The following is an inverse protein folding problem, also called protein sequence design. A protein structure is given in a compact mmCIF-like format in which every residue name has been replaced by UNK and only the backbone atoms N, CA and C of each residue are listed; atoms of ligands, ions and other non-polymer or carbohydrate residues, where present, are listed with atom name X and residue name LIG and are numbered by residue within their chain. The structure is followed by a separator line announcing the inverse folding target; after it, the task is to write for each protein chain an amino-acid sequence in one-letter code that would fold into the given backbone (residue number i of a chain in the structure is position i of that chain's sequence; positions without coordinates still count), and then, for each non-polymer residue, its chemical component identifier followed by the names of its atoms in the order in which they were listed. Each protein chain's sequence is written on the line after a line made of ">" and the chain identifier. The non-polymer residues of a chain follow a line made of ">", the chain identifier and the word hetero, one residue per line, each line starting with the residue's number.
data_IF_079957770833
#
_entry.id   IF_079957770833
#
_cell.length_a   1.000
_cell.length_b   1.000
_cell.length_c   1.000
_cell.angle_alpha   90.00
_cell.angle_beta   90.00
_cell.angle_gamma   90.00
#
_symmetry.space_group_name_H-M   'P 1'
#
loop_
_entity.id
_entity.type
_entity.pdbx_description
1 polymer ?
#
# COMPACT_ATOMS: atom_id res chain seq x y z
N UNK A 1 6.56 24.39 -28.68
CA UNK A 1 7.22 25.37 -29.20
C UNK A 1 8.80 26.12 -27.94
N UNK A 2 8.53 26.41 -26.84
CA UNK A 2 9.38 26.88 -26.01
C UNK A 2 10.40 25.74 -25.76
N UNK A 3 10.52 24.60 -25.81
CA UNK A 3 11.51 23.63 -25.18
C UNK A 3 12.18 23.19 -26.26
N UNK A 4 11.93 23.21 -27.34
CA UNK A 4 12.69 22.98 -29.07
C UNK A 4 13.27 24.22 -28.94
N UNK A 5 13.01 25.63 -28.54
CA UNK A 5 13.78 26.79 -28.56
C UNK A 5 14.65 26.80 -27.63
N UNK A 6 14.45 26.26 -26.50
CA UNK A 6 15.28 25.97 -25.73
C UNK A 6 16.86 25.15 -26.08
N UNK A 7 16.18 23.98 -26.63
CA UNK A 7 17.14 22.96 -27.72
C UNK A 7 18.13 23.65 -28.26
N UNK A 8 17.76 24.45 -29.57
CA UNK A 8 18.47 25.21 -30.19
C UNK A 8 19.13 26.10 -29.84
N UNK A 9 18.47 26.98 -28.57
CA UNK A 9 19.61 27.53 -27.86
C UNK A 9 20.66 27.07 -27.20
N UNK A 10 20.28 25.88 -26.33
CA UNK A 10 21.63 25.39 -26.04
C UNK A 10 22.47 24.68 -26.75
N UNK A 11 22.64 24.15 -28.17
CA UNK A 11 23.17 23.98 -29.29
C UNK A 11 23.63 25.14 -29.80
N UNK A 12 23.18 26.39 -29.47
CA UNK A 12 23.82 27.48 -30.28
C UNK A 12 24.69 27.79 -29.27
N UNK A 13 24.80 27.48 -27.77
CA UNK A 13 25.54 27.84 -27.25
C UNK A 13 26.78 27.19 -27.07
N UNK A 14 26.50 25.45 -27.25
CA UNK A 14 27.72 24.43 -27.31
C UNK A 14 28.62 25.07 -28.72
N UNK A 15 28.12 25.54 -29.36
CA UNK A 15 28.81 26.00 -31.16
C UNK A 15 28.90 27.00 -31.46
N UNK A 16 28.81 28.83 -31.00
CA UNK A 16 29.23 29.45 -30.02
C UNK A 16 28.90 30.30 -28.68
N UNK A 17 29.26 30.08 -27.54
CA UNK A 17 29.19 30.53 -26.41
C UNK A 17 29.20 32.27 -26.04
N UNK A 18 29.95 32.55 -27.18
CA UNK A 18 30.04 33.86 -27.23
C UNK A 18 28.96 35.05 -28.03
N UNK A 19 27.85 34.70 -28.36
CA UNK A 19 27.01 34.76 -29.05
C UNK A 19 26.48 36.09 -28.83
N UNK A 20 26.58 37.00 -29.09
CA UNK A 20 25.47 38.10 -28.32
C UNK A 20 24.15 38.09 -28.25
N UNK A 21 23.80 38.51 -26.97
CA UNK A 21 22.15 38.23 -26.48
C UNK A 21 21.46 36.67 -26.27
N UNK A 22 22.48 35.77 -26.01
CA UNK A 22 22.20 34.40 -26.10
C UNK A 22 21.85 33.94 -24.77
N UNK A 23 22.43 34.49 -23.90
CA UNK A 23 22.22 34.73 -22.50
C UNK A 23 20.91 35.18 -22.07
N UNK A 24 20.62 36.20 -22.60
CA UNK A 24 19.22 36.73 -22.58
C UNK A 24 18.07 35.96 -22.69
N UNK A 25 18.39 35.55 -24.17
CA UNK A 25 17.57 34.43 -24.96
C UNK A 25 17.52 33.34 -24.22
N UNK A 26 18.40 32.42 -23.45
CA UNK A 26 18.15 31.04 -22.60
C UNK A 26 17.45 31.76 -21.72
N UNK A 27 17.36 32.60 -21.33
CA UNK A 27 17.12 32.97 -19.66
C UNK A 27 15.49 33.32 -19.94
N UNK A 28 15.24 33.93 -20.72
CA UNK A 28 13.48 34.42 -21.25
C UNK A 28 12.71 33.06 -21.75
N UNK A 29 13.68 32.15 -22.53
CA UNK A 29 13.31 31.00 -22.89
C UNK A 29 12.63 29.91 -21.62
N UNK A 30 13.48 29.92 -20.77
CA UNK A 30 13.76 29.43 -19.45
C UNK A 30 12.87 29.54 -18.32
N UNK A 31 12.34 30.88 -18.26
CA UNK A 31 11.21 31.54 -17.62
C UNK A 31 10.06 31.65 -18.09
N UNK A 32 9.77 31.18 -19.54
CA UNK A 32 8.41 30.58 -20.11
C UNK A 32 8.24 29.27 -19.70
N UNK A 33 9.33 28.18 -19.85
CA UNK A 33 9.19 27.41 -19.41
C UNK A 33 8.99 26.92 -17.80
N UNK A 34 9.78 27.49 -16.86
CA UNK A 34 9.25 27.62 -15.36
C UNK A 34 8.03 28.35 -15.14
N UNK A 35 7.38 29.10 -15.99
CA UNK A 35 6.14 29.27 -15.46
C UNK A 35 5.05 27.88 -16.02
N UNK A 36 5.07 28.11 -17.31
CA UNK A 36 4.82 26.68 -17.29
C UNK A 36 4.29 25.32 -16.75
N UNK A 37 6.16 25.01 -15.94
CA UNK A 37 6.04 23.90 -15.30
C UNK A 37 5.42 24.06 -13.65
N UNK A 38 5.53 25.26 -13.32
CA UNK A 38 5.21 25.75 -12.00
C UNK A 38 3.31 25.77 -11.64
N UNK A 39 3.01 26.59 -13.28
CA UNK A 39 1.21 25.68 -13.07
C UNK A 39 0.90 24.65 -13.58
N UNK A 40 1.63 23.72 -13.49
CA UNK A 40 1.51 22.18 -13.55
C UNK A 40 2.18 21.65 -12.05
N UNK A 41 2.68 22.36 -10.97
CA UNK A 41 2.83 21.81 -10.07
C UNK A 41 3.80 21.22 -9.98
N UNK A 42 4.75 20.83 -11.13
CA UNK A 42 6.44 20.13 -11.12
C UNK A 42 7.61 21.12 -10.73
N UNK A 43 7.25 21.41 -9.62
CA UNK A 43 8.60 22.16 -8.90
C UNK A 43 9.86 21.11 -9.19
N UNK A 44 9.79 20.09 -9.96
CA UNK A 44 11.65 18.78 -9.70
C UNK A 44 11.89 19.45 -11.45
N UNK A 45 10.96 19.74 -12.58
CA UNK A 45 11.24 20.11 -13.86
C UNK A 45 11.98 21.82 -13.08
N UNK A 46 11.46 22.44 -12.83
CA UNK A 46 11.54 24.16 -12.90
C UNK A 46 13.20 23.47 -11.90
N UNK A 47 13.42 23.16 -10.54
CA UNK A 47 14.36 23.39 -10.21
C UNK A 47 15.50 22.78 -11.08
N UNK A 48 15.41 21.63 -12.06
CA UNK A 48 16.29 20.98 -12.88
C UNK A 48 16.20 22.43 -13.68
N UNK A 49 15.73 23.15 -14.57
CA UNK A 49 15.72 24.18 -15.30
C UNK A 49 16.51 25.16 -15.24
N UNK A 50 16.29 25.75 -13.36
CA UNK A 50 17.66 26.63 -13.02
C UNK A 50 18.87 25.89 -12.79
N UNK A 51 18.71 24.83 -12.24
CA UNK A 51 20.08 24.42 -12.20
C UNK A 51 21.12 24.24 -13.57
N UNK A 52 19.84 24.01 -14.57
CA UNK A 52 20.60 23.86 -15.60
C UNK A 52 21.34 25.52 -16.42
N UNK A 53 20.51 26.12 -15.94
CA UNK A 53 20.76 27.53 -16.33
C UNK A 53 22.31 28.46 -15.41
N UNK A 54 21.50 27.76 -14.50
CA UNK A 54 22.86 28.32 -13.21
C UNK A 54 24.02 28.08 -13.82
N UNK A 55 23.97 26.83 -13.54
CA UNK A 55 25.41 25.87 -13.95
C UNK A 55 26.08 27.06 -14.92
N UNK A 56 25.82 27.59 -15.67
CA UNK A 56 26.41 28.24 -16.92
C UNK A 56 26.62 29.75 -17.23
N UNK A 57 25.38 30.41 -16.30
CA UNK A 57 25.22 31.61 -16.08
C UNK A 57 25.04 32.14 -14.70
N UNK A 58 25.30 31.60 -13.63
CA UNK A 58 25.37 31.73 -11.92
C UNK A 58 24.27 32.82 -12.03
N UNK A 59 24.86 34.25 -12.10
CA UNK A 59 24.54 35.76 -11.99
C UNK A 59 23.39 36.09 -13.11
N UNK A 60 22.78 35.18 -13.57
CA UNK A 60 21.90 35.35 -14.46
C UNK A 60 20.62 35.56 -14.13
N UNK A 61 19.55 37.42 -14.02
CA UNK A 61 18.80 37.57 -13.32
C UNK A 61 17.56 36.76 -13.10
N UNK A 62 17.13 36.14 -14.18
CA UNK A 62 16.13 35.00 -14.31
C UNK A 62 16.71 33.67 -13.37
N UNK A 63 17.49 33.22 -12.77
CA UNK A 63 17.76 32.23 -11.84
C UNK A 63 17.60 32.66 -10.61
N UNK A 64 18.28 34.34 -10.27
CA UNK A 64 18.31 34.90 -9.00
C UNK A 64 16.82 34.80 -8.48
N UNK A 65 16.14 35.68 -9.49
CA UNK A 65 14.63 35.99 -9.13
C UNK A 65 14.10 34.80 -9.27
N UNK A 66 13.47 33.81 -9.66
CA UNK A 66 13.14 32.66 -9.53
C UNK A 66 13.92 31.82 -8.36
N UNK A 67 14.71 31.87 -8.10
CA UNK A 67 15.21 30.89 -6.64
C UNK A 67 15.04 31.61 -5.88
N UNK A 68 14.94 32.65 -5.73
CA UNK A 68 14.72 33.60 -4.46
C UNK A 68 13.03 33.48 -3.91
N UNK A 69 12.28 33.69 -5.45
CA UNK A 69 10.62 33.51 -5.20
C UNK A 69 10.66 32.37 -4.36
N UNK A 70 11.28 31.10 -5.44
CA UNK A 70 11.00 29.78 -4.53
C UNK A 70 11.21 29.69 -3.04
N UNK A 71 12.66 30.07 -2.82
CA UNK A 71 12.92 30.52 -1.58
C UNK A 71 12.17 30.85 -0.01
N UNK A 72 11.73 31.71 -0.83
CA UNK A 72 10.48 32.46 -0.02
C UNK A 72 9.25 31.91 0.43
N UNK A 73 8.83 31.33 -1.03
CA UNK A 73 7.49 30.59 -0.88
C UNK A 73 7.68 29.01 0.14
N UNK A 74 8.90 28.95 0.35
CA UNK A 74 9.10 27.39 0.61
C UNK A 74 9.32 27.89 2.25
N UNK A 75 9.80 28.88 2.46
CA UNK A 75 10.35 29.58 3.80
C UNK A 75 8.45 30.04 4.75
N UNK A 76 7.76 30.45 4.07
CA UNK A 76 6.26 30.65 4.42
C UNK A 76 6.00 29.66 5.00
N UNK A 77 5.56 28.42 4.16
CA UNK A 77 5.32 27.23 4.38
C UNK A 77 6.03 26.33 5.54
N UNK A 78 7.51 26.55 5.47
CA UNK A 78 8.23 26.24 6.66
C UNK A 78 8.22 26.57 8.11
N UNK A 79 7.62 27.91 8.14
CA UNK A 79 7.27 29.19 8.90
C UNK A 79 5.54 28.79 9.40
N UNK A 80 4.52 28.28 8.53
CA UNK A 80 3.58 28.02 8.92
C UNK A 80 3.69 26.28 9.44
N UNK A 81 4.46 25.51 9.15
CA UNK A 81 4.68 24.56 9.60
C UNK A 81 4.88 24.30 10.66
N UNK A 82 5.91 25.24 11.25
CA UNK A 82 6.67 25.47 12.83
C UNK A 82 5.38 25.68 13.33
N UNK A 83 4.45 26.95 13.16
CA UNK A 83 3.30 27.56 13.75
C UNK A 83 2.47 26.36 13.99
N UNK A 84 1.82 25.34 13.02
CA UNK A 84 1.19 24.05 13.34
C UNK A 84 1.84 22.77 14.08
N UNK A 85 2.84 22.58 14.07
CA UNK A 85 3.69 21.93 15.20
C UNK A 85 4.06 22.83 16.00
N UNK A 86 4.08 23.97 17.14
CA UNK A 86 3.72 24.66 18.02
C UNK A 86 2.39 24.97 18.57
N UNK A 87 0.97 24.68 17.92
CA UNK A 87 -0.13 24.42 17.85
C UNK A 87 -0.43 22.95 18.08
N UNK A 88 0.38 22.31 17.90
CA UNK A 88 0.21 21.12 18.45
C UNK A 88 -1.02 20.05 17.05
N UNK A 89 -0.84 20.77 15.87
CA UNK A 89 -1.36 20.12 14.67
C UNK A 89 -0.50 19.56 13.94
N UNK A 90 0.20 17.94 14.17
CA UNK A 90 1.16 17.77 13.51
C UNK A 90 0.71 17.07 12.40
N UNK A 91 -0.68 16.79 12.14
CA UNK A 91 -1.00 16.56 10.67
C UNK A 91 -1.00 17.43 9.57
N UNK A 92 -0.96 18.71 10.06
CA UNK A 92 -0.82 20.17 8.86
C UNK A 92 0.27 20.04 9.37
N UNK A 93 1.22 20.53 10.11
CA UNK A 93 2.68 20.53 9.77
C UNK A 93 3.27 19.54 9.43
N UNK A 94 2.97 18.65 9.08
CA UNK A 94 4.01 17.07 8.10
C UNK A 94 3.18 17.42 6.42
N UNK A 95 1.89 18.07 6.43
CA UNK A 95 1.91 18.46 4.78
C UNK A 95 2.25 19.14 4.46
N UNK A 96 2.32 20.22 5.05
CA UNK A 96 3.28 21.86 4.83
C UNK A 96 4.51 21.49 4.81
N UNK A 97 5.26 20.57 5.73
CA UNK A 97 6.62 20.25 5.58
C UNK A 97 6.86 19.50 4.43
N UNK A 98 6.24 18.60 4.11
CA UNK A 98 6.27 17.75 2.86
C UNK A 98 5.77 18.72 1.33
N UNK A 99 4.75 19.74 1.56
CA UNK A 99 4.58 20.77 0.52
C UNK A 99 5.94 21.38 0.16
N UNK A 100 6.33 21.80 1.17
CA UNK A 100 7.76 22.71 1.47
C UNK A 100 8.69 21.72 0.52
N UNK A 101 9.18 20.54 1.14
CA UNK A 101 10.32 19.72 0.75
C UNK A 101 10.29 20.11 -1.39
N UNK A 102 9.05 19.68 -1.36
CA UNK A 102 8.44 19.36 -2.66
C UNK A 102 8.68 20.75 -3.67
N UNK A 103 8.64 21.92 -3.19
CA UNK A 103 9.22 22.92 -3.79
C UNK A 103 10.13 23.62 -3.81
N UNK A 104 11.22 23.61 -2.55
CA UNK A 104 12.62 23.73 -2.27
C UNK A 104 13.13 23.23 -1.12
N UNK A 105 13.43 21.64 -1.67
CA UNK A 105 13.87 20.93 -0.39
C UNK A 105 15.53 21.41 0.43
N UNK A 106 16.32 22.14 -0.46
CA UNK A 106 17.40 22.84 0.73
C UNK A 106 17.29 24.20 1.04
N UNK A 107 16.24 23.94 1.94
CA UNK A 107 16.22 25.28 2.81
C UNK A 107 16.66 25.14 4.36
N UNK A 108 17.31 26.03 4.86
CA UNK A 108 18.34 26.06 6.15
C UNK A 108 17.17 25.34 7.43
N UNK A 109 17.55 24.65 8.35
CA UNK A 109 16.22 24.29 9.30
C UNK A 109 15.06 23.78 8.86
N UNK A 110 15.19 23.20 7.33
CA UNK A 110 13.69 22.14 6.69
C UNK A 110 13.92 20.46 7.22
N UNK A 111 15.23 20.22 7.15
CA UNK A 111 15.83 18.80 7.67
C UNK A 111 15.68 18.51 9.18
N UNK A 112 16.02 19.31 9.80
CA UNK A 112 15.76 19.07 10.88
C UNK A 112 14.42 19.18 11.47
N UNK A 113 13.57 20.28 11.09
CA UNK A 113 12.03 20.05 11.34
C UNK A 113 11.33 18.66 11.00
N UNK A 114 11.68 17.82 10.01
CA UNK A 114 10.88 17.07 9.13
C UNK A 114 11.59 16.02 10.26
N UNK A 115 12.53 15.85 10.80
CA UNK A 115 12.92 14.27 11.30
C UNK A 115 12.52 14.75 12.70
N UNK A 116 12.48 16.10 13.59
CA UNK A 116 11.81 16.12 14.20
C UNK A 116 10.56 15.52 14.22
N UNK A 117 9.66 16.06 13.85
CA UNK A 117 8.49 16.00 13.21
C UNK A 117 7.98 14.44 13.14
N UNK A 118 8.94 13.92 12.02
CA UNK A 118 8.91 12.30 11.90
C UNK A 118 8.92 11.12 12.93
N UNK A 119 9.91 12.11 14.24
CA UNK A 119 10.28 11.25 15.60
C UNK A 119 8.71 11.32 16.40
N UNK A 120 8.04 12.98 16.35
CA UNK A 120 7.23 13.08 17.17
C UNK A 120 5.73 12.31 16.78
N UNK A 121 5.38 12.23 15.31
CA UNK A 121 4.60 11.80 14.69
C UNK A 121 4.56 11.34 13.05
N UNK A 122 5.31 9.83 13.54
CA UNK A 122 5.15 9.05 11.96
C UNK A 122 4.34 8.73 11.05
N UNK A 123 4.02 9.75 10.36
CA UNK A 123 2.70 9.08 9.47
C UNK A 123 2.83 9.06 8.55
N UNK A 124 2.41 8.05 8.01
CA UNK A 124 2.59 7.49 6.59
C UNK A 124 1.17 7.23 5.90
N UNK A 125 1.01 8.12 4.34
CA UNK A 125 -0.11 8.34 3.32
C UNK A 125 0.19 7.01 2.11
N UNK A 126 -0.62 6.05 1.98
CA UNK A 126 -0.59 5.22 1.14
C UNK A 126 -1.53 5.62 0.06
N UNK A 127 -1.67 5.82 -1.03
CA UNK A 127 -2.37 5.94 -2.28
C UNK A 127 -2.49 4.41 -2.89
N UNK A 128 -4.44 4.80 -2.52
CA UNK A 128 -4.90 3.18 -3.33
C UNK A 128 -5.55 3.69 -4.50
N UNK A 129 -5.99 2.69 -5.37
CA UNK A 129 -6.49 2.74 -6.15
C UNK A 129 -8.32 2.11 -5.99
N UNK A 130 -7.67 1.32 -5.58
CA UNK A 130 -9.36 0.31 -5.30
C UNK A 130 -9.60 0.51 -3.57
N UNK A 131 -11.21 0.75 -3.11
CA UNK A 131 -11.22 1.21 -1.51
C UNK A 131 -11.94 -0.44 -1.24
N UNK A 132 -11.51 -0.29 0.13
CA UNK A 132 -12.05 -1.46 1.09
C UNK A 132 -13.27 -1.44 1.23
N UNK A 133 -14.30 -2.37 1.03
CA UNK A 133 -15.60 -2.30 1.37
C UNK A 133 -15.66 -3.06 2.24
N UNK A 134 -14.85 -4.28 2.15
CA UNK A 134 -15.02 -5.53 3.39
C UNK A 134 -13.50 -5.51 3.74
N UNK A 135 -13.69 -5.72 5.12
CA UNK A 135 -12.01 -6.23 5.79
C UNK A 135 -12.26 -7.79 5.96
N UNK A 136 -12.41 -8.55 5.10
CA UNK A 136 -12.65 -10.02 5.42
C UNK A 136 -11.08 -10.40 4.81
N UNK A 137 -10.26 -11.35 5.40
CA UNK A 137 -8.51 -11.48 4.64
C UNK A 137 -9.47 -12.95 3.89
N UNK A 138 -8.19 -13.16 3.44
CA UNK A 138 -7.78 -14.28 2.23
C UNK A 138 -8.90 -14.12 0.80
N UNK A 139 -9.75 -13.17 0.91
CA UNK A 139 -9.92 -13.22 -0.34
C UNK A 139 -9.24 -12.88 -1.76
N UNK A 140 -9.04 -13.66 -2.32
CA UNK A 140 -7.89 -13.54 -3.98
C UNK A 140 -8.28 -12.36 -4.29
N UNK A 141 -9.99 -12.09 -4.66
CA UNK A 141 -10.52 -11.27 -5.72
C UNK A 141 -10.41 -9.87 -5.17
N UNK A 142 -10.25 -9.85 -3.61
CA UNK A 142 -10.51 -8.43 -2.76
C UNK A 142 -9.10 -7.74 -2.62
N UNK A 143 -8.23 -7.16 -2.89
CA UNK A 143 -7.00 -6.60 -2.92
C UNK A 143 -7.25 -6.28 -2.04
N UNK A 144 -7.84 -4.86 -1.96
CA UNK A 144 -8.71 -3.83 -0.75
C UNK A 144 -8.65 -4.76 0.53
N UNK A 145 -9.60 -5.24 0.77
CA UNK A 145 -9.95 -6.42 1.79
C UNK A 145 -8.48 -7.33 2.49
N UNK A 146 -7.26 -7.76 1.51
CA UNK A 146 -6.59 -8.36 2.11
C UNK A 146 -5.44 -7.42 2.64
N UNK A 147 -5.67 -6.26 2.14
CA UNK A 147 -4.55 -4.94 2.49
C UNK A 147 -4.61 -4.65 3.89
N UNK A 148 -6.24 -4.16 4.09
CA UNK A 148 -6.39 -3.20 5.22
C UNK A 148 -6.78 -4.38 6.31
N UNK A 149 -7.10 -5.91 6.05
CA UNK A 149 -7.58 -6.72 7.47
C UNK A 149 -5.86 -6.97 7.95
N UNK A 150 -4.77 -6.77 6.94
CA UNK A 150 -3.56 -7.02 8.07
C UNK A 150 -3.27 -6.09 8.77
N UNK A 151 -3.99 -4.98 8.93
CA UNK A 151 -3.49 -3.67 9.32
C UNK A 151 -4.60 -3.57 11.08
N UNK A 152 -5.88 -4.30 10.29
CA UNK A 152 -7.05 -4.53 11.91
C UNK A 152 -6.81 -5.63 12.24
N UNK A 153 -6.63 -7.18 11.43
CA UNK A 153 -6.46 -8.51 12.32
C UNK A 153 -4.87 -8.91 11.77
N UNK A 154 -5.07 -10.29 13.28
CA UNK A 154 -4.22 -11.26 12.87
C UNK A 154 -5.25 -11.90 12.88
N UNK A 155 -4.85 -12.84 11.50
CA UNK A 155 -5.55 -14.66 11.70
C UNK A 155 -4.89 -15.70 12.39
N UNK A 156 -5.44 -16.41 12.10
CA UNK A 156 -5.53 -17.75 13.21
C UNK A 156 -3.99 -18.08 11.83
N UNK A 157 -3.94 -18.38 11.39
CA UNK A 157 -2.58 -18.84 10.27
C UNK A 157 -2.49 -17.27 9.22
N UNK A 158 -1.12 -16.99 9.07
CA UNK A 158 -0.70 -16.03 8.19
C UNK A 158 0.23 -16.61 6.77
N UNK A 159 0.31 -15.97 5.77
CA UNK A 159 1.35 -16.48 4.98
C UNK A 159 2.43 -15.60 5.19
N UNK A 160 3.65 -16.45 5.40
CA UNK A 160 4.50 -15.73 5.52
C UNK A 160 5.97 -15.45 4.63
N UNK A 161 5.39 -16.45 3.31
CA UNK A 161 6.41 -16.78 1.91
C UNK A 161 6.35 -18.07 1.55
N UNK A 162 6.97 -18.12 0.53
CA UNK A 162 7.05 -19.37 -0.13
C UNK A 162 7.98 -20.36 0.43
N UNK A 163 7.77 -21.70 0.26
CA UNK A 163 8.69 -22.91 1.05
C UNK A 163 8.64 -24.53 0.18
N UNK A 164 9.16 -25.30 0.63
CA UNK A 164 9.33 -26.23 -0.69
C UNK A 164 8.23 -27.04 -0.79
N UNK A 165 7.07 -27.21 0.10
CA UNK A 165 5.95 -27.70 0.22
C UNK A 165 4.85 -26.85 -0.31
N UNK A 166 5.30 -25.62 -0.88
CA UNK A 166 4.40 -24.54 -0.78
C UNK A 166 4.33 -23.43 -0.42
N UNK A 167 2.83 -22.58 0.51
CA UNK A 167 3.44 -21.43 0.98
C UNK A 167 3.81 -21.75 2.54
N UNK A 168 4.24 -21.00 3.24
CA UNK A 168 5.14 -21.58 4.84
C UNK A 168 4.05 -20.51 5.50
N UNK A 169 3.12 -20.58 6.25
CA UNK A 169 2.44 -20.29 7.20
C UNK A 169 2.72 -20.17 8.82
N UNK A 170 2.19 -19.14 9.72
CA UNK A 170 2.58 -19.26 11.11
C UNK A 170 1.63 -18.70 11.64
N UNK A 171 1.12 -18.64 12.73
CA UNK A 171 0.14 -18.99 14.02
C UNK A 171 0.62 -17.55 14.59
N UNK A 172 0.18 -16.09 14.24
CA UNK A 172 0.82 -14.87 15.14
C UNK A 172 0.34 -14.93 16.20
N UNK A 173 -0.92 -15.59 16.85
CA UNK A 173 -1.79 -15.37 17.89
C UNK A 173 -1.35 -16.78 18.83
N UNK A 174 -0.41 -17.14 18.57
CA UNK A 174 -0.06 -18.86 18.96
C UNK A 174 1.01 -19.49 19.03
N UNK A 175 1.18 -20.82 18.60
CA UNK A 175 1.34 -21.27 18.04
C UNK A 175 0.52 -22.77 17.20
N UNK A 176 0.59 -23.74 16.21
CA UNK A 176 -0.11 -24.13 15.59
C UNK A 176 1.13 -25.58 15.19
N UNK A 177 0.71 -26.96 15.98
CA UNK A 177 1.89 -28.11 15.26
C UNK A 177 0.70 -28.54 14.27
N UNK A 178 1.26 -29.22 12.96
CA UNK A 178 0.74 -30.44 12.42
C UNK A 178 1.17 -31.84 13.06
N UNK A 179 0.83 -32.72 13.48
CA UNK A 179 1.27 -33.83 13.57
C UNK A 179 1.20 -35.15 12.81
N UNK A 180 2.12 -35.87 12.54
CA UNK A 180 3.12 -37.06 12.07
C UNK A 180 1.32 -37.68 11.19
N UNK A 181 1.53 -37.53 10.03
CA UNK A 181 0.37 -38.21 9.90
C UNK A 181 -0.77 -37.27 9.11
N UNK A 182 -0.71 -36.00 9.46
CA UNK A 182 -1.22 -34.79 8.49
C UNK A 182 -2.85 -34.68 9.16
N UNK A 183 -3.36 -35.78 10.31
CA UNK A 183 -4.48 -35.60 10.23
C UNK A 183 -5.30 -35.44 12.05
N UNK A 184 -4.24 -34.87 12.76
CA UNK A 184 -4.64 -33.97 13.71
C UNK A 184 -3.41 -32.50 13.75
N UNK A 185 -3.81 -31.29 14.25
CA UNK A 185 -3.49 -30.37 14.49
C UNK A 185 -3.58 -29.65 15.78
N UNK A 186 -2.30 -29.28 16.46
CA UNK A 186 -3.07 -28.83 18.00
C UNK A 186 -2.81 -27.15 17.73
N UNK A 187 -3.70 -26.51 18.02
CA UNK A 187 -3.82 -24.86 18.23
C UNK A 187 -2.72 -24.69 19.94
N UNK A 188 -2.06 -23.79 20.13
CA UNK A 188 -2.21 -23.26 21.67
C UNK A 188 -1.95 -21.34 21.30
N UNK A 189 -2.59 -20.99 21.91
CA UNK A 189 -2.84 -19.52 22.10
C UNK A 189 -2.45 -18.80 23.02
N UNK A 190 -2.01 -17.96 22.73
CA UNK A 190 -1.08 -16.73 23.09
C UNK A 190 -2.14 -16.02 24.34
N UNK A 191 -1.82 -15.84 26.04
CA UNK A 191 -2.46 -15.62 26.77
C UNK A 191 -2.55 -13.92 27.20
N UNK A 192 -1.99 -13.34 26.11
CA UNK A 192 -1.51 -12.05 25.99
C UNK A 192 -2.74 -11.49 24.68
N UNK A 193 -2.72 -11.96 23.99
CA UNK A 193 -3.56 -11.24 22.78
C UNK A 193 -4.91 -10.72 23.26
N UNK A 194 -4.65 -9.36 23.40
CA UNK A 194 -6.01 -8.79 23.62
C UNK A 194 -6.94 -8.13 22.78
N UNK A 195 -8.06 -7.95 22.63
CA UNK A 195 -9.00 -6.78 21.64
C UNK A 195 -8.20 -5.80 21.82
N UNK A 196 -9.52 -5.24 20.92
CA UNK A 196 -8.66 -3.84 20.62
C UNK A 196 -9.72 -2.63 21.74
N UNK A 197 -10.53 -2.97 22.25
CA UNK A 197 -11.32 -2.68 23.46
C UNK A 197 -10.36 -2.56 24.41
N UNK A 198 -9.47 -3.45 25.11
CA UNK A 198 -8.61 -4.07 25.91
C UNK A 198 -9.85 -4.76 27.18
N UNK A 199 -10.78 -4.86 27.14
CA UNK A 199 -11.69 -5.13 28.23
C UNK A 199 -11.72 -6.97 28.29
N UNK A 200 -11.39 -7.10 27.02
CA UNK A 200 -10.94 -8.92 26.90
C UNK A 200 -9.86 -9.59 26.24
N UNK A 201 -9.42 -10.75 26.22
CA UNK A 201 -8.82 -11.17 25.37
C UNK A 201 -9.14 -12.50 24.88
N UNK A 202 -8.73 -12.81 23.82
CA UNK A 202 -8.44 -13.99 22.60
C UNK A 202 -8.68 -15.02 23.44
N UNK A 203 -9.90 -15.97 23.79
CA UNK A 203 -9.94 -16.86 24.15
C UNK A 203 -9.74 -18.52 23.15
N UNK A 204 -9.12 -19.60 24.23
CA UNK A 204 -9.60 -20.70 22.63
C UNK A 204 -11.14 -21.23 22.74
N UNK A 205 -11.96 -20.71 23.08
CA UNK A 205 -13.53 -20.67 22.78
C UNK A 205 -13.71 -20.13 21.89
N UNK A 206 -13.10 -19.10 21.83
CA UNK A 206 -13.19 -17.82 20.39
C UNK A 206 -12.80 -18.71 19.06
N UNK A 207 -11.49 -19.13 18.93
CA UNK A 207 -11.19 -20.30 18.10
C UNK A 207 -11.67 -21.10 17.68
N UNK A 208 -12.52 -21.90 19.00
CA UNK A 208 -13.36 -23.43 18.57
C UNK A 208 -14.64 -22.90 17.89
N UNK A 209 -14.98 -21.47 18.12
CA UNK A 209 -16.30 -21.36 17.62
C UNK A 209 -16.03 -20.85 16.25
N UNK A 210 -14.78 -20.25 15.85
CA UNK A 210 -14.23 -20.15 14.82
C UNK A 210 -14.12 -20.69 13.69
N UNK A 211 -13.83 -22.19 14.14
CA UNK A 211 -13.41 -23.58 13.03
C UNK A 211 -14.87 -24.27 12.96
N UNK A 212 -16.10 -24.51 14.22
CA UNK A 212 -17.09 -24.48 13.71
C UNK A 212 -17.90 -24.12 12.85
N UNK A 213 -17.93 -22.82 12.95
CA UNK A 213 -18.71 -21.54 12.30
C UNK A 213 -18.24 -21.89 10.66
N UNK A 214 -17.00 -21.96 10.50
CA UNK A 214 -16.58 -22.28 9.08
C UNK A 214 -16.71 -23.49 8.64
N UNK A 215 -17.46 -24.65 9.17
CA UNK A 215 -17.99 -25.81 9.08
C UNK A 215 -19.55 -26.26 8.88
N UNK A 216 -20.05 -24.90 9.48
CA UNK A 216 -21.49 -24.92 9.41
C UNK A 216 -22.00 -24.26 8.21
N UNK A 217 -22.67 -24.74 7.35
CA UNK A 217 -23.57 -24.56 6.69
C UNK A 217 -24.46 -23.41 6.43
N UNK A 218 -24.78 -23.17 7.83
CA UNK A 218 -26.06 -21.63 8.51
C UNK A 218 -25.14 -20.77 8.46
N UNK A 219 -24.10 -20.96 8.73
CA UNK A 219 -23.17 -19.49 9.38
C UNK A 219 -22.34 -18.66 7.97
N UNK A 220 -22.72 -17.38 7.91
CA UNK A 220 -21.93 -16.31 6.86
C UNK A 220 -20.36 -17.24 7.24
N UNK A 221 -19.46 -17.44 7.90
CA UNK A 221 -18.52 -18.43 8.11
C UNK A 221 -18.11 -19.16 6.89
N UNK A 222 -19.51 -20.04 6.91
CA UNK A 222 -19.45 -21.68 5.95
C UNK A 222 -17.94 -21.66 4.99
N UNK A 223 -17.68 -23.01 5.27
CA UNK A 223 -16.97 -22.90 3.80
C UNK A 223 -16.47 -24.35 3.85
N UNK A 224 -17.13 -24.64 2.53
CA UNK A 224 -16.57 -26.01 1.79
C UNK A 224 -15.32 -26.66 1.89
N UNK A 225 -13.99 -26.23 1.74
CA UNK A 225 -13.02 -26.84 1.77
C UNK A 225 -12.53 -27.13 3.11
N UNK A 226 -13.05 -26.49 4.09
CA UNK A 226 -13.24 -27.09 5.55
C UNK A 226 -14.03 -27.38 6.62
N UNK A 227 -15.10 -27.54 5.73
CA UNK A 227 -16.08 -28.42 6.14
C UNK A 227 -16.07 -29.56 6.25
N UNK A 228 -15.57 -30.19 4.90
CA UNK A 228 -15.15 -31.54 4.60
C UNK A 228 -14.27 -32.17 5.12
N UNK A 229 -13.39 -31.29 5.73
CA UNK A 229 -11.61 -32.07 6.10
C UNK A 229 -11.63 -32.16 7.71
N UNK A 230 -12.67 -31.55 8.42
CA UNK A 230 -13.20 -31.26 10.01
C UNK A 230 -13.97 -32.25 10.28
N UNK A 231 -13.36 -33.62 11.42
CA UNK A 231 -14.08 -34.52 12.06
C UNK A 231 -14.25 -34.04 13.34
N UNK A 232 -13.73 -32.81 14.34
CA UNK A 232 -14.18 -32.89 15.23
C UNK A 232 -12.89 -32.11 16.01
N UNK A 233 -13.57 -31.28 17.28
CA UNK A 233 -12.35 -30.44 18.05
C UNK A 233 -12.63 -30.55 19.52
N UNK A 234 -11.38 -30.70 20.45
CA UNK A 234 -11.25 -31.07 21.47
C UNK A 234 -10.58 -30.48 22.16
N UNK A 235 -11.07 -29.14 23.31
CA UNK A 235 -10.34 -28.60 24.46
C UNK A 235 -9.67 -28.93 25.22
N UNK A 236 -8.33 -28.82 24.96
CA UNK A 236 -7.65 -30.41 26.03
C UNK A 236 -7.40 -29.32 26.71
N UNK A 237 -7.35 -28.30 27.30
CA UNK A 237 -6.79 -27.04 28.48
C UNK A 237 -7.45 -25.79 27.91
N UNK A 238 -7.03 -24.61 29.00
CA UNK A 238 -7.12 -23.67 28.63
C UNK A 238 -6.92 -22.35 27.57
N UNK A 239 -5.76 -22.88 27.17
CA UNK A 239 -5.02 -22.60 26.01
C UNK A 239 -4.94 -23.20 24.09
N UNK A 240 -5.48 -24.32 24.57
CA UNK A 240 -4.97 -25.38 23.98
C UNK A 240 -6.38 -26.30 23.04
N UNK A 241 -6.50 -25.83 21.74
CA UNK A 241 -7.57 -27.02 20.85
C UNK A 241 -7.03 -27.80 20.15
N UNK A 242 -7.37 -29.22 20.44
CA UNK A 242 -6.62 -30.13 18.97
C UNK A 242 -7.92 -30.70 18.21
N UNK A 243 -7.90 -30.02 16.84
CA UNK A 243 -8.65 -30.75 15.62
C UNK A 243 -8.21 -31.83 15.12
N UNK A 244 -9.30 -32.48 15.04
CA UNK A 244 -8.98 -33.88 14.18
C UNK A 244 -9.32 -34.01 12.71
N UNK A 245 -8.81 -34.38 11.99
CA UNK A 245 -9.15 -34.13 10.49
C UNK A 245 -9.63 -35.45 10.06
N UNK A 246 -10.62 -35.65 8.88
CA UNK A 246 -11.30 -36.69 8.66
C UNK A 246 -10.37 -37.23 7.31
N UNK A 247 -9.30 -36.73 6.61
CA UNK A 247 -8.47 -37.36 5.92
C UNK A 247 -7.12 -36.50 6.14
N UNK A 248 -5.79 -37.01 5.91
CA UNK A 248 -4.83 -36.19 5.67
C UNK A 248 -4.72 -35.37 4.84
N UNK A 249 -4.11 -33.81 4.93
CA UNK A 249 -4.13 -32.60 3.99
C UNK A 249 -2.54 -32.56 4.23
N UNK A 250 -2.13 -32.27 3.32
CA UNK A 250 -0.70 -31.51 3.27
C UNK A 250 -0.46 -30.29 4.28
N UNK A 251 -1.65 -29.10 4.09
CA UNK A 251 -1.43 -28.06 4.54
C UNK A 251 -2.94 -27.27 5.09
N UNK A 252 -3.07 -27.94 6.40
CA UNK A 252 -4.91 -27.34 6.70
C UNK A 252 -4.17 -25.92 7.43
N UNK A 253 -3.44 -25.87 7.44
CA UNK A 253 -2.96 -24.38 8.18
C UNK A 253 -3.36 -23.56 7.16
N UNK A 254 -2.78 -23.78 5.27
CA UNK A 254 -3.94 -22.71 4.97
C UNK A 254 -4.90 -22.41 4.48
N UNK A 255 -5.72 -23.03 4.81
CA UNK A 255 -7.16 -22.72 5.33
C UNK A 255 -7.30 -21.97 6.25
N UNK A 256 -7.08 -21.96 7.03
CA UNK A 256 -6.82 -21.32 8.67
C UNK A 256 -6.59 -19.80 8.21
N UNK A 257 -6.57 -19.14 7.20
CA UNK A 257 -6.32 -17.86 7.27
C UNK A 257 -7.66 -16.84 7.42
N UNK A 258 -8.23 -17.42 8.06
CA UNK A 258 -9.56 -16.95 9.05
C UNK A 258 -9.65 -15.36 10.10
N UNK A 259 -9.99 -14.34 9.98
CA UNK A 259 -10.16 -13.69 11.17
C UNK A 259 -10.86 -14.09 12.49
N UNK A 260 -10.35 -14.24 13.55
CA UNK A 260 -10.69 -14.04 15.16
C UNK A 260 -12.23 -13.42 15.25
N UNK A 261 -13.22 -13.77 16.13
CA UNK A 261 -14.23 -13.56 16.41
C UNK A 261 -13.97 -13.06 17.89
N UNK A 262 -14.68 -12.18 18.80
CA UNK A 262 -14.91 -12.17 20.07
C UNK A 262 -16.21 -13.17 20.96
N UNK A 263 -16.12 -14.34 20.14
CA UNK A 263 -17.73 -15.49 20.31
C UNK A 263 -17.39 -15.10 22.22
N UNK A 264 -16.85 -14.89 22.90
CA UNK A 264 -17.44 -15.37 24.10
C UNK A 264 -17.06 -13.88 24.96
N UNK A 265 -17.14 -12.87 24.10
CA UNK A 265 -17.24 -11.23 24.85
C UNK A 265 -18.69 -11.12 24.92
N UNK A 266 -19.44 -10.46 25.94
CA UNK A 266 -21.06 -10.60 25.77
C UNK A 266 -21.94 -9.15 24.87
N UNK A 267 -22.47 -8.72 23.82
CA UNK A 267 -22.40 -7.80 23.06
C UNK A 267 -21.61 -7.68 21.97
N UNK A 268 -20.78 -8.45 21.61
CA UNK A 268 -19.87 -8.51 20.14
C UNK A 268 -20.58 -9.29 19.28
N UNK A 269 -22.19 -9.35 18.80
CA UNK A 269 -22.55 -9.39 17.65
C UNK A 269 -22.61 -8.86 16.37
N UNK A 270 -21.76 -9.26 15.30
CA UNK A 270 -21.66 -9.11 14.26
C UNK A 270 -21.27 -7.61 13.39
N UNK A 271 -21.17 -6.66 14.50
CA UNK A 271 -21.31 -5.30 13.72
C UNK A 271 -20.18 -4.36 14.62
N UNK A 272 -19.61 -4.55 15.36
CA UNK A 272 -18.68 -4.12 15.82
C UNK A 272 -17.02 -4.64 15.83
N UNK A 273 -16.51 -3.86 14.98
CA UNK A 273 -15.12 -3.23 15.13
C UNK A 273 -14.14 -3.65 16.60
N UNK A 274 -14.65 -5.00 16.61
CA UNK A 274 -13.32 -5.88 17.73
C UNK A 274 -12.38 -6.47 17.06
N UNK A 275 -11.20 -5.87 16.86
CA UNK A 275 -9.75 -6.44 15.93
C UNK A 275 -8.33 -6.76 16.74
N UNK A 276 -8.16 -7.85 16.37
CA UNK A 276 -6.30 -8.07 17.10
C UNK A 276 -5.09 -7.55 16.81
N UNK A 277 -5.68 -6.73 15.51
CA UNK A 277 -4.36 -6.32 14.83
C UNK A 277 -3.56 -5.20 15.49
N UNK A 278 -2.47 -4.41 14.84
CA UNK A 278 -1.44 -3.63 15.01
C UNK A 278 -2.32 -2.31 14.84
N UNK A 279 -3.40 -1.78 13.93
CA UNK A 279 -4.22 -0.67 13.91
C UNK A 279 -5.77 -0.90 14.30
N UNK A 280 -6.49 0.06 14.39
CA UNK A 280 -7.79 0.20 14.60
C UNK A 280 -7.89 1.70 13.61
N UNK A 281 -9.17 0.82 12.88
CA UNK A 281 -9.81 2.14 11.45
C UNK A 281 -10.44 3.73 13.00
N UNK A 282 -10.07 4.62 12.75
CA UNK A 282 -10.21 5.46 13.40
C UNK A 282 -11.43 6.59 12.85
N UNK A 283 -11.30 6.66 10.78
CA UNK A 283 -12.00 7.48 10.29
C UNK A 283 -12.09 6.53 8.72
N UNK A 284 -13.18 6.92 8.26
CA UNK A 284 -13.13 5.99 6.89
C UNK A 284 -14.51 6.80 6.21
N UNK A 285 -13.77 7.77 4.99
CA UNK A 285 -14.71 8.55 4.16
C UNK A 285 -14.52 7.75 2.59
N UNK A 286 -14.99 8.26 1.27
CA UNK A 286 -15.08 8.38 0.14
C UNK A 286 -13.34 8.15 -0.29
N UNK A 287 -12.93 9.01 0.37
CA UNK A 287 -11.17 9.88 -0.09
C UNK A 287 -10.41 8.85 0.82
N UNK A 288 -10.74 8.81 1.99
CA UNK A 288 -9.62 8.76 2.80
C UNK A 288 -9.95 7.60 4.22
N UNK A 289 -9.12 6.89 4.60
CA UNK A 289 -9.12 5.82 5.56
C UNK A 289 -8.07 5.80 6.40
N UNK A 290 -8.40 6.44 7.88
CA UNK A 290 -6.90 6.54 9.30
C UNK A 290 -7.30 5.12 9.64
N UNK A 291 -6.11 4.95 9.77
CA UNK A 291 -6.08 4.28 10.65
C UNK A 291 -4.47 4.70 12.37
N UNK A 292 -5.41 4.52 12.98
CA UNK A 292 -4.05 4.54 14.20
C UNK A 292 -3.80 3.36 15.28
N UNK A 293 -2.03 3.12 16.04
CA UNK A 293 -1.91 2.84 16.55
C UNK A 293 -3.24 1.44 17.50
N UNK A 294 -3.35 0.03 17.32
CA UNK A 294 -3.88 -0.42 18.61
C UNK A 294 -2.95 -0.53 19.99
N UNK A 295 -3.21 0.59 20.82
CA UNK A 295 -2.93 0.36 22.03
C UNK A 295 -2.59 -1.28 22.82
N UNK A 296 -3.51 -1.89 22.72
CA UNK A 296 -3.19 -3.97 22.83
C UNK A 296 -3.27 -4.50 22.15
N UNK A 297 -2.34 -3.76 21.20
CA UNK A 297 -1.35 -4.92 20.18
C UNK A 297 -0.49 -5.54 21.00
N UNK A 298 -0.11 -6.90 21.23
CA UNK A 298 1.11 -7.80 21.54
C UNK A 298 2.37 -7.75 20.72
N UNK A 299 2.26 -7.06 19.66
CA UNK A 299 3.72 -7.50 19.14
C UNK A 299 3.99 -6.00 18.19
N UNK A 300 3.69 -5.00 19.23
CA UNK A 300 4.23 -3.19 18.66
C UNK A 300 5.63 -3.56 18.67
N UNK A 301 5.44 -2.70 17.57
CA UNK A 301 7.11 -2.37 17.08
C UNK A 301 7.98 -1.13 17.45
N UNK A 302 9.02 -0.86 17.97
CA UNK A 302 9.95 0.41 17.86
C UNK A 302 9.56 1.27 16.70
N UNK A 303 9.04 2.61 16.33
CA UNK A 303 9.13 2.79 14.74
C UNK A 303 8.14 2.86 14.07
N UNK A 304 7.11 1.69 14.62
CA UNK A 304 5.70 1.27 13.72
C UNK A 304 5.04 2.89 13.21
N UNK A 305 5.12 2.83 12.11
CA UNK A 305 3.76 4.58 12.07
C UNK A 305 2.99 4.81 13.34
N UNK A 306 2.91 6.00 13.58
CA UNK A 306 1.50 6.19 14.73
C UNK A 306 0.36 6.94 13.86
N UNK A 307 0.64 6.38 13.11
CA UNK A 307 -0.77 7.02 11.81
C UNK A 307 -0.44 6.62 10.40
N UNK A 308 -1.46 5.82 9.89
CA UNK A 308 -1.47 4.98 8.36
C UNK A 308 -2.81 5.77 8.09
N UNK A 309 -2.42 6.55 6.31
CA UNK A 309 -3.87 7.01 5.81
C UNK A 309 -3.18 6.18 4.59
N UNK A 310 -4.87 5.60 4.32
CA UNK A 310 -5.07 5.13 2.86
C UNK A 310 -6.29 6.52 2.17
N UNK A 311 -5.64 6.88 1.20
CA UNK A 311 -5.72 8.06 0.09
C UNK A 311 -6.74 7.28 -1.02
N UNK A 312 -7.50 7.48 -1.48
CA UNK A 312 -8.35 6.42 -2.56
C UNK A 312 -7.76 7.88 -3.95
N UNK A 313 -7.75 7.16 -4.64
CA UNK A 313 -7.53 7.88 -5.88
C UNK A 313 -8.18 6.98 -7.28
N UNK A 314 -9.34 7.53 -7.94
CA UNK A 314 -9.94 6.75 -9.33
C UNK A 314 -9.12 6.26 -10.21
N UNK A 315 -7.99 7.08 -10.94
CA UNK A 315 -7.65 7.08 -12.07
C UNK A 315 -6.21 6.87 -11.08
N UNK A 316 -5.74 5.80 -12.18
CA UNK A 316 -3.64 5.76 -11.61
C UNK A 316 -3.14 6.34 -12.02
N UNK A 317 -2.93 7.31 -12.96
CA UNK A 317 -2.08 8.64 -13.68
C UNK A 317 -2.16 9.62 -12.54
N UNK A 318 -3.54 9.81 -11.64
CA UNK A 318 -3.45 10.92 -10.61
C UNK A 318 -2.87 10.45 -9.39
N UNK A 319 -2.86 8.61 -9.19
CA UNK A 319 -2.14 8.42 -8.21
C UNK A 319 -0.55 8.06 -8.47
N UNK A 320 0.12 8.31 -9.30
CA UNK A 320 1.10 8.42 -9.82
C UNK A 320 1.99 10.01 -9.45
N UNK A 321 0.92 10.62 -9.93
CA UNK A 321 1.30 12.65 -10.01
C UNK A 321 0.99 12.89 -8.73
N UNK A 322 0.17 12.29 -7.87
CA UNK A 322 0.30 12.73 -6.07
C UNK A 322 1.84 11.72 -5.83
N UNK A 323 1.90 10.66 -6.23
CA UNK A 323 3.25 9.98 -5.71
C UNK A 323 4.59 10.79 -6.26
N UNK A 324 4.58 11.68 -7.01
CA UNK A 324 5.68 12.68 -7.83
C UNK A 324 5.76 13.58 -7.07
N UNK A 325 4.81 14.43 -6.76
CA UNK A 325 4.43 15.57 -5.56
C UNK A 325 4.85 15.42 -4.20
N UNK A 326 5.05 14.47 -3.77
CA UNK A 326 4.97 13.74 -2.62
C UNK A 326 3.79 14.07 -1.82
N UNK A 327 2.84 13.99 -2.29
CA UNK A 327 1.60 13.86 -1.62
C UNK A 327 0.93 12.51 -0.83
N UNK A 328 1.44 11.51 -1.23
CA UNK A 328 1.63 10.56 -0.75
C UNK A 328 3.08 9.70 -0.94
N UNK A 329 3.40 8.78 -0.13
CA UNK A 329 4.58 7.73 0.11
C UNK A 329 4.84 6.47 -0.59
N UNK A 330 3.66 5.88 -0.76
CA UNK A 330 3.69 4.70 -1.35
C UNK A 330 2.16 4.96 -1.90
N UNK A 331 2.52 4.24 -3.46
CA UNK A 331 1.56 3.65 -4.20
C UNK A 331 1.52 2.70 -3.93
N UNK A 332 0.19 1.97 -3.81
CA UNK A 332 -0.10 0.11 -3.57
C UNK A 332 0.45 -0.56 -5.01
N UNK A 333 0.32 -0.07 -5.70
CA UNK A 333 0.12 -0.81 -7.24
C UNK A 333 0.31 0.20 -8.19
N UNK A 334 1.14 -0.15 -9.09
CA UNK A 334 1.27 0.92 -10.32
C UNK A 334 0.76 -0.22 -11.51
N UNK A 335 -0.14 0.59 -12.41
CA UNK A 335 -1.00 -0.59 -13.63
C UNK A 335 0.78 -1.21 -14.67
N UNK A 336 0.59 -2.01 -15.51
CA UNK A 336 2.03 -2.21 -16.00
C UNK A 336 2.07 -1.02 -16.77
N UNK A 337 1.31 -0.25 -17.65
CA UNK A 337 1.07 0.63 -18.89
C UNK A 337 1.49 2.12 -18.17
N UNK A 338 1.60 1.76 -16.58
CA UNK A 338 2.48 2.77 -15.97
C UNK A 338 4.14 3.38 -15.40
N UNK A 339 4.23 2.23 -15.98
CA UNK A 339 5.58 1.37 -14.99
C UNK A 339 6.66 1.99 -15.67
N UNK A 340 6.39 2.70 -17.01
CA UNK A 340 7.58 3.25 -17.64
C UNK A 340 7.89 4.63 -17.07
N UNK A 341 6.54 5.53 -17.19
CA UNK A 341 6.73 7.24 -16.41
C UNK A 341 7.04 6.87 -14.46
N UNK A 342 7.17 5.54 -13.87
CA UNK A 342 7.42 5.56 -13.02
C UNK A 342 8.91 5.12 -13.01
N UNK A 343 9.69 4.31 -14.06
CA UNK A 343 11.34 3.88 -13.98
C UNK A 343 11.75 4.95 -14.15
N UNK A 344 11.92 6.39 -15.05
CA UNK A 344 11.77 7.59 -15.58
C UNK A 344 12.38 8.59 -14.35
N UNK A 345 11.80 8.26 -13.00
CA UNK A 345 11.57 8.79 -11.90
C UNK A 345 12.81 8.46 -10.89
N UNK A 346 14.22 8.49 -11.38
CA UNK A 346 15.29 7.86 -10.26
C UNK A 346 14.81 8.23 -8.80
N UNK A 347 13.87 8.78 -8.18
CA UNK A 347 13.64 9.19 -6.80
C UNK A 347 12.75 8.76 -6.34
N UNK A 348 12.16 7.07 -7.37
CA UNK A 348 10.74 6.68 -6.63
C UNK A 348 11.53 5.33 -7.03
N UNK A 349 11.28 3.69 -6.27
CA UNK A 349 11.85 2.81 -6.40
C UNK A 349 10.50 1.57 -6.85
N UNK A 350 10.61 1.11 -7.21
CA UNK A 350 9.76 0.42 -7.54
C UNK A 350 10.56 -1.38 -7.32
N UNK A 351 8.89 -2.06 -6.49
CA UNK A 351 9.35 -3.53 -5.72
C UNK A 351 8.14 -4.13 -6.58
N UNK A 352 8.75 -5.36 -6.78
CA UNK A 352 7.67 -6.34 -7.43
C UNK A 352 7.48 -6.79 -6.56
N UNK A 353 5.40 -7.47 -6.65
CA UNK A 353 4.83 -8.14 -5.24
C UNK A 353 5.67 -9.58 -5.15
N UNK A 354 6.18 -9.80 -3.54
CA UNK A 354 6.36 -11.23 -3.79
C UNK A 354 5.87 -12.94 -4.15
N UNK A 355 4.07 -12.84 -4.62
CA UNK A 355 3.57 -13.69 -4.76
C UNK A 355 3.37 -13.08 -6.18
N UNK A 356 3.74 -14.08 -7.23
CA UNK A 356 2.57 -13.97 -8.50
C UNK A 356 1.55 -13.91 -8.15
N UNK A 357 0.76 -12.84 -9.47
CA UNK A 357 -0.91 -13.06 -9.49
C UNK A 357 -1.38 -13.90 -10.91
N UNK A 358 -2.17 -14.66 -10.59
CA UNK A 358 -2.72 -15.81 -11.62
C UNK A 358 -3.70 -14.94 -12.31
N UNK A 359 -3.98 -14.47 -13.65
CA UNK A 359 -5.30 -14.06 -14.40
C UNK A 359 -5.77 -15.08 -15.32
N UNK A 360 -6.84 -15.97 -15.18
CA UNK A 360 -7.68 -16.96 -15.68
C UNK A 360 -8.73 -16.51 -15.87
N UNK A 361 -9.15 -17.13 -17.10
CA UNK A 361 -11.01 -17.02 -17.24
C UNK A 361 -11.42 -18.22 -17.05
N UNK A 362 -12.51 -17.99 -15.89
CA UNK A 362 -13.35 -19.14 -15.29
C UNK A 362 -14.44 -19.54 -16.16
N UNK A 363 -14.80 -20.76 -17.02
CA UNK A 363 -15.83 -20.62 -17.94
C UNK A 363 -16.60 -21.07 -16.80
N UNK A 364 -18.11 -20.33 -16.78
CA UNK A 364 -19.33 -21.25 -16.23
C UNK A 364 -19.40 -22.14 -16.86
N UNK A 365 -19.27 -23.18 -16.54
CA UNK A 365 -20.27 -24.87 -16.96
C UNK A 365 -21.72 -24.67 -17.00
N UNK A 366 -22.56 -24.51 -16.77
CA UNK A 366 -23.63 -24.18 -16.47
C UNK A 366 -24.50 -23.37 -17.79
N UNK A 367 -23.56 -22.54 -18.32
CA UNK A 367 -24.23 -22.28 -19.93
C UNK A 367 -23.86 -22.92 -21.07
N UNK A 368 -24.87 -23.25 -22.35
CA UNK A 368 -24.59 -24.34 -23.37
C UNK A 368 -23.64 -24.07 -23.70
N UNK A 369 -22.50 -22.55 -24.18
CA UNK A 369 -21.61 -22.55 -25.11
C UNK A 369 -20.28 -23.34 -24.01
N UNK A 370 -19.65 -22.88 -23.07
CA UNK A 370 -18.70 -23.38 -21.73
C UNK A 370 -19.26 -24.59 -21.39
N UNK A 371 -20.44 -25.17 -21.57
CA UNK A 371 -20.45 -26.69 -20.96
C UNK A 371 -19.64 -27.40 -21.83
N UNK A 372 -19.78 -27.47 -23.26
CA UNK A 372 -19.29 -27.82 -24.33
C UNK A 372 -16.93 -27.83 -24.18
N UNK A 373 -17.43 -29.30 -24.10
CA UNK A 373 -15.62 -29.10 -24.04
C UNK A 373 -14.80 -28.22 -25.24
N UNK A 374 -15.16 -28.96 -26.47
CA UNK A 374 -14.89 -28.23 -27.91
C UNK A 374 -14.71 -26.86 -27.97
N UNK A 375 -15.74 -26.27 -27.41
CA UNK A 375 -15.88 -24.85 -27.19
C UNK A 375 -14.87 -24.34 -26.39
N UNK A 376 -14.83 -24.74 -25.21
CA UNK A 376 -13.47 -24.32 -24.24
C UNK A 376 -11.99 -24.47 -24.87
N UNK A 377 -11.67 -25.41 -25.75
CA UNK A 377 -10.96 -25.49 -26.21
C UNK A 377 -10.46 -24.76 -27.58
N UNK A 378 -11.66 -24.58 -28.12
CA UNK A 378 -11.88 -23.37 -28.85
C UNK A 378 -11.02 -21.81 -28.36
N UNK A 379 -11.89 -21.18 -27.64
CA UNK A 379 -11.15 -20.58 -26.66
C UNK A 379 -9.54 -20.92 -26.21
N UNK A 380 -9.10 -21.69 -25.64
CA UNK A 380 -7.76 -21.74 -25.29
C UNK A 380 -7.04 -21.57 -26.27
N UNK A 381 -7.56 -22.01 -27.59
CA UNK A 381 -6.43 -22.10 -29.14
C UNK A 381 -6.44 -20.20 -30.29
N UNK A 382 -7.88 -20.11 -29.68
CA UNK A 382 -8.43 -18.76 -30.51
C UNK A 382 -8.12 -17.59 -29.70
N UNK A 383 -7.34 -17.65 -28.04
CA UNK A 383 -7.23 -16.27 -27.12
C UNK A 383 -5.19 -16.39 -27.21
N UNK A 384 -5.00 -15.22 -28.01
CA UNK A 384 -3.48 -14.68 -28.67
C UNK A 384 -2.98 -14.48 -27.48
N UNK A 385 -2.61 -15.11 -26.39
CA UNK A 385 -2.24 -14.68 -24.61
C UNK A 385 -1.01 -13.94 -25.06
N UNK A 386 -0.13 -14.21 -25.76
CA UNK A 386 1.28 -13.89 -26.16
C UNK A 386 1.10 -11.81 -26.43
N UNK A 387 0.15 -11.46 -27.34
CA UNK A 387 -0.27 -10.47 -28.03
C UNK A 387 -1.09 -9.54 -26.95
N UNK A 388 -1.78 -10.48 -25.93
CA UNK A 388 -2.83 -9.55 -24.98
C UNK A 388 -1.57 -9.16 -23.96
N UNK A 389 -1.43 -9.93 -23.46
CA UNK A 389 0.28 -9.58 -22.80
C UNK A 389 1.20 -8.37 -23.34
N UNK A 390 1.93 -8.53 -24.04
CA UNK A 390 2.38 -7.29 -25.01
C UNK A 390 1.89 -6.27 -25.04
N UNK A 391 0.85 -6.09 -25.68
CA UNK A 391 -0.19 -4.80 -25.62
C UNK A 391 -0.27 -4.24 -24.13
N UNK A 392 -0.58 -4.86 -23.05
CA UNK A 392 -0.86 -4.43 -21.73
C UNK A 392 0.46 -4.14 -21.13
N UNK A 393 1.77 -4.77 -21.21
CA UNK A 393 2.87 -4.16 -20.85
C UNK A 393 4.18 -3.43 -21.43
N UNK A 394 3.45 -3.23 -22.54
CA UNK A 394 4.08 -2.50 -23.71
C UNK A 394 5.43 -3.39 -24.21
N UNK A 395 5.24 -4.57 -24.56
CA UNK A 395 6.84 -5.70 -24.04
C UNK A 395 7.61 -5.44 -22.78
N UNK A 396 7.13 -4.63 -21.98
CA UNK A 396 8.31 -5.12 -20.93
C UNK A 396 8.25 -6.47 -20.21
N UNK A 397 9.05 -6.63 -20.01
CA UNK A 397 9.16 -7.94 -19.02
C UNK A 397 8.77 -7.68 -17.75
N UNK A 398 7.90 -8.68 -16.99
CA UNK A 398 7.27 -8.11 -16.12
C UNK A 398 7.84 -8.82 -14.95
#
# INVERSE_FOLDING_TARGET
>A
QFDLALAMLWEVHQRNAQRPNLEKALGMATDELIKRYEAKGDYRTVRRLLQRLAARFPDQSVVTARSDDFRRKASELLDEARAAMQNGDLREAARLTRQQQYIWPNLRGAKELAESLHRRHSRVVVGVCMRTVDTMPGRLSDRAARRSSRLLYRTLAEFVGPGVEGGRYDCPVGTMNIEAMERRLSIEIRSEVRWSSGESTLTVYDVSRRLIAMADLGDSAYRVDWAELLAGLTVGNVNRVDVQLQRAHVRPDALLQTILLPYTTPGSTSETTLSNGPYVAVSRSDDETVYLPNPQYFAAEEGQPVEIVERHYREGAEAIRALKRGHIHLLARVNPWGLDVVREDADLVIAPYGVPLVHCLIPNMRKPLTSRRTFRRALVYGINRKAILDQLTGGAEL
#
